data_IF_186692823773
#
_entry.id   IF_186692823773
#
_cell.length_a   1.000
_cell.length_b   1.000
_cell.length_c   1.000
_cell.angle_alpha   90.00
_cell.angle_beta   90.00
_cell.angle_gamma   90.00
#
_symmetry.space_group_name_H-M   'P 1'
#
loop_
_entity.id
_entity.type
_entity.pdbx_description
1 polymer ?
#
# COMPACT_ATOMS: atom_id res chain seq x y z
N UNK A 1 -48.27 2.15 -8.04
CA UNK A 1 -48.35 3.61 -7.06
C UNK A 1 -47.25 4.24 -6.86
N UNK A 2 -47.10 5.40 -8.02
CA UNK A 2 -46.14 6.12 -7.18
C UNK A 2 -46.75 7.08 -6.06
N UNK A 3 -45.65 6.49 -5.02
CA UNK A 3 -45.70 7.52 -3.83
C UNK A 3 -45.03 8.70 -4.24
N UNK A 4 -45.46 10.02 -4.48
CA UNK A 4 -45.11 11.14 -4.37
C UNK A 4 -44.24 11.38 -3.41
N UNK A 5 -42.70 11.56 -3.21
CA UNK A 5 -41.98 12.15 -2.22
C UNK A 5 -42.64 13.90 -2.32
N UNK A 6 -43.65 13.87 -1.20
CA UNK A 6 -43.87 15.61 -1.41
C UNK A 6 -42.60 15.55 -0.43
N UNK A 7 -42.40 17.13 -1.39
CA UNK A 7 -40.74 17.50 -0.20
C UNK A 7 -41.67 18.53 0.10
N UNK A 8 -41.67 18.21 1.60
CA UNK A 8 -41.91 18.94 2.49
C UNK A 8 -40.83 20.22 2.52
N UNK A 9 -41.51 21.21 1.67
CA UNK A 9 -41.41 22.77 2.02
C UNK A 9 -41.39 23.20 2.44
N UNK A 10 -40.65 23.41 3.79
CA UNK A 10 -41.04 24.36 5.13
C UNK A 10 -41.64 25.72 4.14
N UNK A 11 -42.85 25.55 4.41
CA UNK A 11 -42.74 27.35 4.09
C UNK A 11 -41.97 28.15 4.93
N UNK A 12 -41.25 28.57 4.46
CA UNK A 12 -40.70 29.98 4.80
C UNK A 12 -41.40 31.22 4.64
N UNK A 13 -41.63 31.79 5.78
CA UNK A 13 -42.04 32.96 6.01
C UNK A 13 -40.85 33.80 5.61
N UNK A 14 -40.75 34.83 4.44
CA UNK A 14 -40.15 36.00 4.78
C UNK A 14 -41.14 37.13 4.98
N UNK A 15 -39.99 37.91 5.61
CA UNK A 15 -39.96 38.92 6.48
C UNK A 15 -39.38 40.35 5.65
N UNK A 16 -39.05 40.05 4.64
CA UNK A 16 -38.19 40.89 3.50
C UNK A 16 -38.95 41.35 3.14
N UNK A 17 -38.52 42.73 2.59
CA UNK A 17 -39.03 43.60 2.07
C UNK A 17 -38.57 43.34 0.43
N UNK A 18 -37.37 42.73 0.50
CA UNK A 18 -36.72 42.40 -0.96
C UNK A 18 -36.91 40.84 -1.54
N UNK A 19 -37.25 40.75 -3.05
CA UNK A 19 -36.87 39.11 -3.13
C UNK A 19 -36.27 38.94 -3.13
N UNK A 20 -36.50 37.47 -2.60
CA UNK A 20 -35.32 35.97 -2.57
C UNK A 20 -34.60 35.77 -4.44
N UNK A 21 -33.85 36.30 -4.65
CA UNK A 21 -33.10 35.97 -6.08
C UNK A 21 -32.61 34.84 -5.98
N UNK A 22 -32.34 33.84 -5.11
CA UNK A 22 -31.49 33.15 -4.88
C UNK A 22 -32.19 31.63 -3.79
N UNK A 23 -32.61 31.14 -3.69
CA UNK A 23 -33.23 30.03 -2.33
C UNK A 23 -31.94 28.97 -2.07
N UNK A 24 -32.21 29.52 -0.37
CA UNK A 24 -31.11 28.85 0.46
C UNK A 24 -30.76 27.48 -0.04
N UNK A 25 -29.75 27.22 -0.21
CA UNK A 25 -29.54 25.38 -0.46
C UNK A 25 -29.72 24.59 0.61
N UNK A 26 -29.94 23.93 0.59
CA UNK A 26 -30.43 22.35 1.53
C UNK A 26 -29.12 22.14 2.53
N UNK A 27 -28.57 22.99 3.08
CA UNK A 27 -27.23 22.58 3.85
C UNK A 27 -26.85 21.00 4.19
N UNK A 28 -27.79 20.07 4.51
CA UNK A 28 -28.05 18.73 4.59
C UNK A 28 -27.68 18.27 3.22
N UNK A 29 -27.84 18.70 2.33
CA UNK A 29 -27.76 17.83 0.98
C UNK A 29 -26.52 17.08 0.55
N UNK A 30 -25.68 17.62 1.07
CA UNK A 30 -23.87 17.18 0.89
C UNK A 30 -24.42 15.61 1.87
N UNK A 31 -25.03 15.17 2.76
CA UNK A 31 -24.68 14.10 3.41
C UNK A 31 -25.92 13.60 2.87
N UNK A 32 -27.64 13.48 3.08
CA UNK A 32 -28.73 13.10 2.14
C UNK A 32 -28.21 12.23 0.64
N UNK A 33 -27.55 13.36 -0.02
CA UNK A 33 -27.59 12.88 -1.28
C UNK A 33 -25.84 11.74 -1.24
N UNK A 34 -24.95 12.00 -0.69
CA UNK A 34 -24.24 10.62 -0.46
C UNK A 34 -24.54 9.99 -0.01
N UNK A 35 -25.17 9.40 0.44
CA UNK A 35 -26.21 8.23 1.43
C UNK A 35 -27.04 7.81 0.40
N UNK A 36 -27.93 8.77 -0.34
CA UNK A 36 -28.80 8.21 -1.11
C UNK A 36 -27.97 7.51 -2.71
N UNK A 37 -26.67 8.23 -2.67
CA UNK A 37 -25.75 7.70 -4.06
C UNK A 37 -24.78 6.44 -3.22
N UNK A 38 -24.75 6.09 -2.14
CA UNK A 38 -24.47 4.72 -1.66
C UNK A 38 -25.29 3.72 -1.88
N UNK A 39 -26.15 3.78 -1.10
CA UNK A 39 -27.19 2.93 -1.21
C UNK A 39 -28.24 2.46 -2.71
N UNK A 40 -28.47 3.11 -3.87
CA UNK A 40 -28.72 3.63 -5.03
C UNK A 40 -30.16 2.55 -4.91
N UNK A 41 -30.78 2.98 -3.85
CA UNK A 41 -31.87 2.28 -3.57
C UNK A 41 -33.23 2.72 -4.16
N UNK A 42 -33.04 3.57 -5.06
CA UNK A 42 -34.62 4.15 -6.15
C UNK A 42 -34.10 3.99 -7.76
N UNK A 43 -32.57 3.78 -7.78
CA UNK A 43 -32.37 3.63 -9.16
C UNK A 43 -33.03 1.77 -8.93
N UNK A 44 -33.26 1.63 -10.67
CA UNK A 44 -33.66 0.46 -11.23
C UNK A 44 -32.03 -0.60 -11.61
N UNK A 45 -32.39 -1.55 -11.31
CA UNK A 45 -31.15 -2.30 -11.04
C UNK A 45 -29.95 -2.24 -12.21
N UNK A 46 -30.78 -1.96 -13.14
CA UNK A 46 -29.68 -2.20 -14.46
C UNK A 46 -29.38 -0.67 -14.82
N UNK A 47 -29.55 0.16 -14.38
CA UNK A 47 -29.42 1.68 -14.06
C UNK A 47 -28.08 2.19 -12.91
N UNK A 48 -27.86 1.33 -12.06
CA UNK A 48 -27.20 1.27 -10.69
C UNK A 48 -25.47 1.22 -11.06
N UNK A 49 -24.83 2.17 -10.72
CA UNK A 49 -23.72 2.39 -11.44
C UNK A 49 -22.55 1.46 -10.42
N UNK A 50 -21.20 1.45 -11.02
CA UNK A 50 -20.72 0.76 -10.23
C UNK A 50 -19.76 1.16 -8.97
N UNK A 51 -20.44 1.86 -7.80
CA UNK A 51 -19.91 2.58 -6.56
C UNK A 51 -20.98 2.56 -5.49
N UNK A 52 -20.55 2.84 -4.38
CA UNK A 52 -21.55 2.54 -3.09
C UNK A 52 -21.27 1.16 -2.55
N UNK A 53 -22.61 0.63 -2.37
CA UNK A 53 -22.91 -0.61 -2.10
C UNK A 53 -22.43 -1.64 -3.31
N UNK A 54 -23.42 -1.32 -4.51
CA UNK A 54 -23.64 -1.85 -5.38
C UNK A 54 -21.39 -2.34 -5.58
N UNK A 55 -20.99 -0.88 -5.98
CA UNK A 55 -19.43 -1.10 -6.11
C UNK A 55 -19.05 -2.43 -5.56
N UNK A 56 -19.41 -2.33 -3.94
CA UNK A 56 -18.77 -3.33 -3.41
C UNK A 56 -19.03 -4.61 -3.43
N UNK A 57 -20.54 -5.08 -3.84
CA UNK A 57 -20.71 -6.20 -4.23
C UNK A 57 -20.20 -6.74 -5.44
N UNK A 58 -19.98 -5.99 -6.65
CA UNK A 58 -19.61 -6.33 -7.41
C UNK A 58 -17.75 -6.37 -7.45
N UNK A 59 -17.31 -6.06 -6.82
CA UNK A 59 -15.45 -6.34 -6.34
C UNK A 59 -15.31 -7.51 -5.90
N UNK A 60 -16.26 -8.32 -4.67
CA UNK A 60 -16.47 -9.32 -3.96
C UNK A 60 -16.73 -10.44 -4.80
N UNK A 61 -17.65 -10.26 -5.64
CA UNK A 61 -18.15 -11.32 -6.32
C UNK A 61 -17.75 -11.57 -8.11
N UNK A 62 -18.02 -12.14 -8.86
CA UNK A 62 -18.09 -13.46 -8.41
C UNK A 62 -17.09 -14.47 -7.57
N UNK A 63 -17.73 -15.46 -6.82
CA UNK A 63 -16.68 -16.23 -5.76
C UNK A 63 -16.21 -17.19 -6.61
N UNK A 64 -15.18 -17.81 -6.71
CA UNK A 64 -15.20 -19.04 -7.19
C UNK A 64 -14.37 -19.99 -6.44
N UNK A 65 -15.00 -21.14 -6.10
CA UNK A 65 -14.01 -22.41 -6.02
C UNK A 65 -13.01 -22.69 -6.29
N UNK A 66 -11.32 -23.45 -5.44
CA UNK A 66 -10.45 -23.69 -5.89
C UNK A 66 -10.57 -24.75 -6.87
N UNK A 67 -11.21 -25.57 -7.36
CA UNK A 67 -11.39 -26.48 -8.25
C UNK A 67 -12.41 -25.72 -9.62
N UNK A 68 -13.18 -24.92 -9.12
CA UNK A 68 -14.09 -23.88 -10.06
C UNK A 68 -15.50 -24.69 -10.45
N UNK A 69 -15.59 -25.74 -9.56
CA UNK A 69 -16.95 -26.49 -9.43
C UNK A 69 -18.15 -25.91 -9.04
N UNK A 70 -17.82 -24.63 -8.03
CA UNK A 70 -19.25 -23.77 -7.87
C UNK A 70 -18.49 -22.26 -7.69
N UNK A 71 -19.63 -21.72 -8.51
CA UNK A 71 -19.69 -20.37 -8.43
C UNK A 71 -20.44 -19.10 -8.21
N UNK A 72 -20.51 -18.57 -7.10
CA UNK A 72 -21.29 -17.80 -6.40
C UNK A 72 -21.18 -16.48 -7.12
N UNK A 73 -22.11 -16.32 -7.92
CA UNK A 73 -22.73 -14.97 -8.42
C UNK A 73 -23.57 -13.61 -7.92
N UNK A 74 -22.77 -12.66 -8.30
CA UNK A 74 -24.09 -11.56 -7.30
C UNK A 74 -25.06 -11.21 -8.56
N UNK A 75 -26.44 -10.83 -8.08
CA UNK A 75 -27.28 -10.58 -9.21
C UNK A 75 -27.72 -8.91 -8.62
N UNK A 76 -28.72 -8.74 -7.43
CA UNK A 76 -28.61 -7.68 -7.15
C UNK A 76 -28.94 -7.61 -5.10
N UNK A 77 -29.29 -6.29 -5.08
CA UNK A 77 -29.69 -6.32 -3.72
C UNK A 77 -31.08 -5.48 -3.35
N UNK A 78 -31.70 -5.43 -2.38
CA UNK A 78 -32.83 -5.12 -1.76
C UNK A 78 -33.01 -4.58 -0.47
N UNK A 79 -33.23 -3.60 0.16
CA UNK A 79 -33.44 -2.86 1.37
C UNK A 79 -34.82 -3.02 1.52
N UNK A 80 -34.98 -3.89 2.51
CA UNK A 80 -37.01 -3.43 3.32
C UNK A 80 -36.78 -2.60 3.83
N UNK A 81 -38.00 -2.32 4.23
CA UNK A 81 -38.42 -1.20 5.26
C UNK A 81 -37.89 -1.19 6.67
N UNK A 82 -37.39 -0.17 7.64
CA UNK A 82 -36.91 -0.18 8.54
C UNK A 82 -38.40 -1.15 9.40
N UNK A 83 -37.82 -1.71 10.47
CA UNK A 83 -39.10 -2.89 11.40
C UNK A 83 -39.75 -1.24 12.65
N UNK A 84 -38.83 -0.58 12.84
CA UNK A 84 -39.30 0.85 14.23
C UNK A 84 -39.40 2.48 13.31
N UNK A 85 -39.79 2.86 13.66
CA UNK A 85 -40.06 4.27 13.03
C UNK A 85 -38.41 4.86 14.44
N UNK A 86 -37.57 6.18 13.30
CA UNK A 86 -36.85 6.76 14.18
C UNK A 86 -36.81 7.06 16.22
N UNK A 87 -38.38 7.55 16.26
CA UNK A 87 -38.49 8.26 17.55
C UNK A 87 -38.65 6.94 18.42
N UNK A 88 -39.44 5.73 17.70
CA UNK A 88 -39.02 4.25 18.35
C UNK A 88 -38.11 3.56 18.73
N UNK A 89 -36.74 3.63 17.77
CA UNK A 89 -35.69 3.33 17.99
C UNK A 89 -35.26 4.20 19.24
N UNK A 90 -35.26 5.38 19.26
CA UNK A 90 -34.74 6.29 20.45
C UNK A 90 -35.52 5.78 21.33
N UNK A 91 -36.67 5.71 21.81
CA UNK A 91 -37.41 4.85 23.31
C UNK A 91 -37.06 3.72 23.73
N UNK A 92 -36.86 2.71 22.57
CA UNK A 92 -35.92 1.37 22.78
C UNK A 92 -34.78 1.49 23.01
N UNK A 93 -33.65 2.55 22.46
CA UNK A 93 -32.44 1.80 22.66
C UNK A 93 -32.00 1.12 21.38
N UNK A 94 -32.33 0.93 20.34
CA UNK A 94 -32.85 0.36 19.42
C UNK A 94 -31.62 0.96 18.43
N UNK A 95 -30.83 0.45 16.95
CA UNK A 95 -30.43 0.86 16.04
C UNK A 95 -32.01 1.20 15.02
N UNK A 96 -32.27 1.99 14.26
CA UNK A 96 -32.55 2.44 13.30
C UNK A 96 -31.78 1.93 12.19
N UNK A 97 -32.69 0.79 11.26
CA UNK A 97 -31.81 0.13 10.06
C UNK A 97 -33.07 -0.41 9.33
N UNK A 98 -32.36 -0.47 8.12
CA UNK A 98 -33.13 -1.28 7.39
C UNK A 98 -32.23 -2.82 6.69
N UNK A 99 -33.12 -3.77 6.72
CA UNK A 99 -32.75 -4.94 6.32
C UNK A 99 -32.63 -5.19 4.52
N UNK A 100 -30.90 -5.48 4.76
CA UNK A 100 -30.27 -6.56 3.32
C UNK A 100 -31.01 -7.56 3.38
N UNK A 101 -31.18 -7.46 1.58
CA UNK A 101 -31.14 -8.78 1.31
C UNK A 101 -30.42 -8.46 -0.20
N UNK A 102 -29.61 -9.86 -0.85
CA UNK A 102 -28.79 -9.71 -1.61
C UNK A 102 -28.99 -11.16 -2.05
N UNK A 103 -29.42 -11.05 -3.87
CA UNK A 103 -30.21 -11.87 -4.69
C UNK A 103 -28.49 -12.82 -4.84
N UNK A 104 -28.61 -13.79 -4.79
CA UNK A 104 -27.51 -14.24 -5.12
C UNK A 104 -27.60 -15.46 -6.34
N UNK A 105 -26.61 -15.90 -7.14
CA UNK A 105 -26.41 -17.51 -8.00
C UNK A 105 -25.86 -17.74 -7.74
N UNK A 106 -26.19 -19.62 -7.17
CA UNK A 106 -24.97 -20.34 -7.01
C UNK A 106 -24.96 -20.89 -8.68
N UNK A 107 -24.14 -21.13 -9.49
CA UNK A 107 -23.75 -22.06 -10.19
C UNK A 107 -22.82 -23.27 -9.90
N UNK A 108 -23.42 -24.40 -10.31
CA UNK A 108 -22.61 -26.22 -10.28
C UNK A 108 -22.40 -25.92 -11.59
N UNK A 109 -20.80 -26.08 -12.00
CA UNK A 109 -20.10 -26.29 -13.23
C UNK A 109 -20.50 -27.92 -13.56
N UNK A 110 -20.63 -28.46 -15.20
CA UNK A 110 -20.53 -29.72 -15.22
C UNK A 110 -19.25 -30.59 -15.03
N UNK A 111 -18.78 -31.52 -14.97
CA UNK A 111 -18.12 -32.02 -14.88
C UNK A 111 -17.63 -32.70 -16.23
N UNK A 112 -18.53 -32.66 -17.27
CA UNK A 112 -17.58 -33.18 -18.36
C UNK A 112 -17.39 -32.01 -19.08
N UNK A 113 -17.95 -30.58 -18.97
CA UNK A 113 -18.22 -29.08 -19.33
C UNK A 113 -17.41 -28.06 -18.59
N UNK A 114 -16.56 -27.92 -18.27
CA UNK A 114 -16.20 -27.10 -17.24
C UNK A 114 -17.15 -25.41 -17.68
N UNK A 115 -16.84 -25.37 -18.90
CA UNK A 115 -17.56 -23.98 -19.83
C UNK A 115 -19.85 -23.83 -19.46
N UNK A 116 -19.98 -25.00 -18.94
CA UNK A 116 -21.20 -25.33 -18.74
C UNK A 116 -21.94 -25.55 -17.73
N UNK A 117 -22.91 -24.70 -17.44
CA UNK A 117 -23.33 -24.99 -15.80
C UNK A 117 -24.51 -25.84 -15.72
N UNK A 118 -24.61 -26.97 -14.94
CA UNK A 118 -25.34 -28.36 -14.96
C UNK A 118 -26.47 -27.41 -14.21
N UNK A 119 -25.85 -26.95 -13.36
CA UNK A 119 -27.89 -25.87 -12.03
C UNK A 119 -26.90 -25.04 -11.85
N UNK A 120 -28.35 -23.94 -11.85
CA UNK A 120 -28.17 -22.99 -11.29
C UNK A 120 -29.44 -22.50 -10.25
N UNK A 121 -29.31 -22.27 -9.05
CA UNK A 121 -30.22 -21.64 -8.35
C UNK A 121 -29.48 -20.43 -7.64
N UNK A 122 -30.94 -19.62 -7.58
CA UNK A 122 -30.95 -18.10 -7.23
C UNK A 122 -31.80 -18.13 -6.12
N UNK A 123 -31.07 -17.26 -5.29
CA UNK A 123 -32.12 -17.13 -3.34
C UNK A 123 -31.56 -16.07 -3.11
N UNK A 124 -32.59 -15.12 -2.33
CA UNK A 124 -32.89 -13.78 -1.56
C UNK A 124 -31.74 -14.11 -0.20
N UNK A 125 -30.53 -13.86 0.13
CA UNK A 125 -29.89 -13.92 1.38
C UNK A 125 -30.32 -12.73 1.81
N UNK A 126 -30.45 -13.03 3.10
CA UNK A 126 -30.11 -12.16 4.67
C UNK A 126 -29.04 -11.78 4.59
N UNK A 127 -28.39 -10.70 4.48
CA UNK A 127 -26.72 -10.13 4.99
C UNK A 127 -27.24 -9.38 6.15
N UNK A 128 -28.01 -8.80 6.69
CA UNK A 128 -28.01 -8.14 7.81
C UNK A 128 -28.74 -7.17 7.78
N UNK A 129 -28.85 -6.04 8.93
CA UNK A 129 -29.12 -4.69 8.87
C UNK A 129 -28.25 -3.67 8.79
N UNK A 130 -28.58 -2.72 7.94
CA UNK A 130 -27.53 -1.37 7.37
C UNK A 130 -28.69 -0.07 8.56
N UNK A 131 -27.32 0.39 9.41
CA UNK A 131 -27.91 1.83 9.34
C UNK A 131 -28.26 2.72 8.34
N UNK A 132 -29.90 3.38 8.66
CA UNK A 132 -30.48 3.83 8.17
C UNK A 132 -30.43 5.30 8.28
N UNK A 133 -30.17 5.85 7.47
CA UNK A 133 -30.33 7.51 7.61
C UNK A 133 -31.73 8.21 8.06
N UNK A 134 -31.88 9.26 8.67
CA UNK A 134 -33.14 9.61 9.07
C UNK A 134 -32.88 11.04 8.36
N UNK A 135 -34.60 11.54 8.06
CA UNK A 135 -35.02 13.01 7.60
C UNK A 135 -33.68 14.05 7.88
N UNK A 136 -33.30 14.12 8.68
CA UNK A 136 -32.44 15.38 9.19
C UNK A 136 -30.96 14.65 8.82
N UNK A 137 -31.14 13.70 8.28
CA UNK A 137 -29.17 13.58 7.88
C UNK A 137 -28.96 13.24 9.18
N UNK A 138 -28.88 12.52 10.26
CA UNK A 138 -28.59 11.63 11.00
C UNK A 138 -28.90 9.96 11.35
N UNK A 139 -28.07 9.10 12.12
CA UNK A 139 -28.25 8.23 12.30
C UNK A 139 -28.42 7.72 13.88
N UNK A 140 -29.58 6.96 14.07
CA UNK A 140 -29.97 6.06 15.34
C UNK A 140 -29.21 5.12 15.73
N UNK A 141 -28.23 5.30 17.04
CA UNK A 141 -27.38 3.77 16.94
C UNK A 141 -27.67 3.26 18.46
N UNK A 142 -28.49 2.61 18.81
CA UNK A 142 -28.52 2.13 20.01
C UNK A 142 -29.64 3.32 21.02
N UNK A 143 -30.54 4.02 20.53
CA UNK A 143 -31.30 5.24 20.80
C UNK A 143 -30.57 6.44 20.72
N UNK A 144 -29.40 6.36 20.49
CA UNK A 144 -28.59 7.56 20.40
C UNK A 144 -28.57 8.11 18.95
N UNK A 145 -28.99 9.37 18.85
CA UNK A 145 -28.51 10.32 17.70
C UNK A 145 -27.41 10.60 17.26
N UNK A 146 -26.71 10.15 15.94
CA UNK A 146 -26.02 10.35 15.76
C UNK A 146 -25.28 10.98 14.19
N UNK A 147 -24.54 12.27 14.04
CA UNK A 147 -24.00 12.55 12.59
C UNK A 147 -22.81 12.17 12.41
N UNK A 148 -22.43 11.57 11.10
CA UNK A 148 -21.15 11.37 10.63
C UNK A 148 -20.59 13.14 9.85
N UNK A 149 -19.68 13.35 10.59
CA UNK A 149 -18.97 14.10 10.08
C UNK A 149 -17.41 14.10 9.18
N UNK A 150 -17.08 14.55 8.53
CA UNK A 150 -16.27 14.68 7.35
C UNK A 150 -15.07 15.17 8.48
N UNK A 151 -13.99 14.15 8.23
CA UNK A 151 -12.71 14.21 8.29
C UNK A 151 -11.66 14.42 7.46
N UNK A 152 -10.53 14.91 7.62
CA UNK A 152 -9.59 15.77 6.74
C UNK A 152 -8.85 14.27 6.93
N UNK A 153 -8.52 13.66 5.88
CA UNK A 153 -7.36 12.59 6.03
C UNK A 153 -5.88 12.77 5.06
N UNK A 154 -4.94 12.66 4.80
CA UNK A 154 -3.82 12.22 4.14
C UNK A 154 -4.25 11.96 2.86
N UNK A 155 -3.85 12.40 1.62
CA UNK A 155 -4.11 11.43 0.17
C UNK A 155 -3.39 10.22 0.52
N UNK A 156 -3.59 9.03 -0.12
CA UNK A 156 -3.21 8.07 -1.13
C UNK A 156 -1.85 8.62 -1.55
N UNK A 157 -0.64 8.19 -1.57
CA UNK A 157 0.63 8.72 -1.70
C UNK A 157 2.15 8.49 -1.24
N UNK A 158 3.18 8.73 -1.65
CA UNK A 158 4.59 9.27 -1.10
C UNK A 158 4.73 10.52 0.02
N UNK A 159 4.92 10.46 1.04
CA UNK A 159 5.30 11.62 1.71
C UNK A 159 7.08 11.70 2.09
N UNK A 160 7.07 12.75 1.96
CA UNK A 160 8.87 12.84 2.83
C UNK A 160 9.05 14.49 3.88
N UNK A 161 9.33 13.82 4.91
CA UNK A 161 9.59 14.63 5.82
C UNK A 161 10.96 14.85 6.40
N UNK A 162 11.35 15.53 7.82
CA UNK A 162 12.01 16.21 7.93
C UNK A 162 12.08 16.12 9.88
N UNK A 163 12.95 15.91 10.52
CA UNK A 163 13.07 15.85 12.13
C UNK A 163 14.15 16.14 12.59
N UNK A 164 14.23 16.89 13.25
CA UNK A 164 15.30 17.18 13.94
C UNK A 164 15.35 16.68 15.41
N UNK A 165 16.51 15.59 15.58
CA UNK A 165 17.28 14.76 16.74
C UNK A 165 17.66 15.86 17.72
N UNK A 166 17.43 15.74 18.67
CA UNK A 166 18.01 16.77 19.87
C UNK A 166 19.63 17.21 20.13
N UNK A 167 20.27 16.24 19.03
CA UNK A 167 21.81 16.53 18.70
C UNK A 167 21.88 17.70 17.80
N UNK A 168 20.99 17.87 17.23
CA UNK A 168 20.92 18.85 16.04
C UNK A 168 20.87 18.35 14.88
N UNK A 169 20.82 16.57 14.84
CA UNK A 169 21.03 16.16 13.42
C UNK A 169 19.49 16.20 13.05
N UNK A 170 19.70 16.47 11.62
CA UNK A 170 18.49 16.05 10.84
C UNK A 170 18.32 14.75 10.54
N UNK A 171 16.99 14.40 10.79
CA UNK A 171 16.65 12.94 10.45
C UNK A 171 15.40 13.05 9.15
N UNK A 172 15.40 12.34 8.53
CA UNK A 172 14.41 12.31 7.17
C UNK A 172 13.66 10.83 7.19
N UNK A 173 12.42 10.99 6.70
CA UNK A 173 11.69 10.12 6.64
C UNK A 173 10.77 10.02 5.01
N UNK A 174 10.71 8.79 4.76
CA UNK A 174 9.85 8.55 3.47
C UNK A 174 8.13 7.36 3.98
N UNK A 175 7.10 8.26 3.87
CA UNK A 175 6.01 7.54 4.11
C UNK A 175 4.93 7.28 2.89
N UNK A 176 4.60 6.02 2.58
CA UNK A 176 3.65 5.42 1.77
C UNK A 176 2.37 5.21 2.60
N UNK A 177 2.09 5.99 1.71
CA UNK A 177 0.32 5.74 2.86
C UNK A 177 -0.68 5.53 1.74
N UNK A 178 -1.23 3.94 1.59
CA UNK A 178 -1.82 3.61 0.49
C UNK A 178 -3.83 4.22 1.12
N UNK A 179 -4.35 4.13 -0.06
CA UNK A 179 -5.96 4.07 0.22
C UNK A 179 -6.15 2.61 1.29
N UNK A 180 -6.25 1.82 0.96
CA UNK A 180 -6.18 0.23 1.58
C UNK A 180 -4.98 0.03 1.92
N UNK A 181 -4.58 -0.67 2.86
CA UNK A 181 -3.58 -1.52 3.36
C UNK A 181 -2.24 -1.11 4.11
N UNK A 182 -1.24 -1.55 4.96
CA UNK A 182 -0.35 -1.43 5.68
C UNK A 182 0.80 -0.16 4.87
N UNK A 183 0.79 0.94 6.50
CA UNK A 183 1.83 1.58 6.26
C UNK A 183 3.34 1.31 6.16
N UNK A 184 4.36 2.20 5.34
CA UNK A 184 5.45 1.90 5.49
C UNK A 184 6.35 2.79 5.66
N UNK A 185 6.82 3.27 6.55
CA UNK A 185 7.77 4.56 6.99
C UNK A 185 9.54 3.88 6.78
N UNK A 186 9.86 4.83 5.43
CA UNK A 186 11.59 4.55 6.01
C UNK A 186 11.72 5.77 6.51
N UNK A 187 13.00 5.06 7.17
CA UNK A 187 13.82 6.27 8.50
C UNK A 187 15.13 6.42 7.93
N UNK A 188 16.16 7.60 8.37
CA UNK A 188 17.12 7.54 8.34
C UNK A 188 17.67 7.53 10.19
N UNK A 189 19.01 6.74 10.39
CA UNK A 189 19.21 7.30 11.95
C UNK A 189 20.72 7.84 11.84
N UNK A 190 20.76 8.74 13.05
CA UNK A 190 22.09 9.29 13.33
C UNK A 190 23.10 8.73 12.70
N UNK A 191 23.17 7.82 12.75
CA UNK A 191 24.51 6.73 12.69
C UNK A 191 24.48 6.61 10.93
N UNK A 192 23.70 7.16 10.08
CA UNK A 192 23.37 7.30 8.87
C UNK A 192 23.07 5.93 8.27
N UNK A 193 21.92 5.34 9.14
CA UNK A 193 22.01 3.88 8.40
C UNK A 193 19.79 4.00 7.96
N UNK A 194 19.68 3.31 6.91
CA UNK A 194 18.50 3.07 6.62
C UNK A 194 17.50 1.83 7.55
N UNK A 195 16.25 2.96 7.85
CA UNK A 195 15.52 1.74 8.57
C UNK A 195 14.26 1.49 8.09
N UNK A 196 13.43 0.77 7.93
CA UNK A 196 11.66 0.68 7.98
C UNK A 196 10.99 0.31 9.07
N UNK A 197 10.11 1.01 8.73
CA UNK A 197 8.50 0.63 10.11
C UNK A 197 7.16 -0.01 9.00
N UNK A 198 7.21 -1.02 9.09
CA UNK A 198 5.39 -1.63 8.55
C UNK A 198 4.51 -1.62 10.09
N UNK A 199 2.91 -0.79 9.91
CA UNK A 199 2.43 -1.13 10.38
C UNK A 199 2.81 -0.77 12.31
N UNK A 200 3.27 0.58 12.01
CA UNK A 200 4.34 1.00 13.59
C UNK A 200 5.08 0.08 14.67
N UNK A 201 5.23 -1.08 13.26
CA UNK A 201 5.67 -2.14 14.12
C UNK A 201 7.33 -2.27 14.33
N UNK A 202 8.00 -3.10 14.71
CA UNK A 202 9.17 -2.56 15.02
C UNK A 202 10.10 -2.20 13.74
N UNK A 203 11.60 -1.24 14.21
CA UNK A 203 11.77 -1.07 13.05
C UNK A 203 12.76 -2.00 12.89
N UNK A 204 13.49 -2.02 11.48
CA UNK A 204 14.41 -2.83 11.00
C UNK A 204 14.96 -2.33 9.74
N UNK A 205 16.05 -3.10 9.58
CA UNK A 205 17.10 -2.09 8.73
C UNK A 205 16.11 -2.42 7.11
N UNK A 206 16.82 -1.61 5.77
CA UNK A 206 16.04 -1.53 4.84
C UNK A 206 16.50 -2.41 4.04
N UNK A 207 17.86 -3.02 4.41
CA UNK A 207 18.05 -4.30 3.49
C UNK A 207 17.78 -5.36 3.40
N UNK A 208 17.47 -5.90 4.99
CA UNK A 208 16.51 -7.01 5.50
C UNK A 208 15.24 -6.99 4.27
N UNK A 209 14.71 -5.70 4.57
CA UNK A 209 13.08 -5.50 3.12
C UNK A 209 13.73 -5.95 2.14
N UNK A 210 14.93 -5.58 1.53
CA UNK A 210 14.99 -5.57 -0.13
C UNK A 210 15.46 -7.00 -0.45
N UNK A 211 16.25 -7.56 0.43
CA UNK A 211 15.89 -8.84 0.81
C UNK A 211 15.01 -9.64 0.48
N UNK A 212 14.07 -9.65 1.83
CA UNK A 212 13.10 -10.07 1.77
C UNK A 212 11.73 -10.34 0.31
N UNK A 213 12.23 -9.17 -0.78
CA UNK A 213 11.54 -8.83 -1.60
C UNK A 213 12.31 -9.11 -2.91
N UNK A 214 13.28 -9.72 -2.63
CA UNK A 214 14.56 -10.77 -3.09
C UNK A 214 15.48 -10.10 -4.24
N UNK A 215 16.06 -8.85 -3.25
CA UNK A 215 17.51 -8.86 -3.86
C UNK A 215 18.49 -9.49 -2.75
N UNK A 216 18.70 -10.93 -3.33
CA UNK A 216 19.21 -12.04 -2.18
C UNK A 216 20.66 -11.41 -1.41
N UNK A 217 21.67 -10.68 -2.48
CA UNK A 217 22.87 -10.60 -2.55
C UNK A 217 23.14 -9.26 -2.32
N UNK A 218 24.24 -9.00 -1.71
CA UNK A 218 24.68 -7.44 -1.69
C UNK A 218 24.76 -6.76 -2.65
N UNK A 219 25.38 -7.20 -3.86
CA UNK A 219 25.38 -7.06 -5.21
C UNK A 219 24.26 -6.52 -5.55
N UNK A 220 23.41 -7.57 -5.64
CA UNK A 220 21.35 -6.94 -6.48
C UNK A 220 21.36 -5.67 -5.63
N UNK A 221 21.37 -5.30 -4.59
CA UNK A 221 21.23 -4.09 -3.30
C UNK A 221 21.71 -3.14 -4.20
N UNK A 222 23.34 -3.44 -4.40
CA UNK A 222 23.87 -2.08 -4.78
C UNK A 222 23.60 -1.95 -5.87
N UNK A 223 23.43 -2.90 -7.08
CA UNK A 223 22.99 -2.99 -8.12
C UNK A 223 21.44 -1.76 -8.63
N UNK A 224 21.02 -2.16 -7.83
CA UNK A 224 19.47 -1.36 -7.51
C UNK A 224 19.02 -0.19 -7.42
N UNK A 225 20.45 0.36 -6.74
CA UNK A 225 20.72 2.12 -6.39
C UNK A 225 21.49 2.49 -7.42
N UNK A 226 22.60 1.70 -8.21
CA UNK A 226 22.66 2.44 -9.32
C UNK A 226 24.76 2.97 -8.45
N UNK A 227 24.97 1.99 -7.47
CA UNK A 227 25.62 2.24 -6.24
C UNK A 227 27.61 1.47 -6.99
N UNK A 228 27.36 0.78 -7.90
CA UNK A 228 28.40 -0.32 -8.58
C UNK A 228 29.00 -0.11 -9.72
N UNK A 229 30.61 0.13 -9.31
CA UNK A 229 31.41 0.66 -10.51
C UNK A 229 32.11 -0.56 -10.36
N UNK A 230 32.04 -1.31 -11.96
CA UNK A 230 33.16 -2.15 -12.34
C UNK A 230 34.09 -1.49 -12.96
N UNK A 231 34.94 -2.36 -12.34
CA UNK A 231 36.45 -1.37 -12.53
C UNK A 231 37.15 -2.34 -13.58
N UNK A 232 37.71 -1.85 -14.50
CA UNK A 232 38.78 -2.81 -15.28
C UNK A 232 40.32 -2.79 -15.18
N UNK A 233 40.87 -3.77 -14.37
CA UNK A 233 42.06 -3.83 -14.01
C UNK A 233 43.11 -3.62 -14.81
N UNK A 234 42.70 -3.65 -16.00
CA UNK A 234 43.67 -3.93 -17.15
C UNK A 234 43.77 -1.70 -17.73
N UNK A 235 42.04 -1.46 -17.53
CA UNK A 235 42.16 0.14 -18.41
C UNK A 235 42.77 0.97 -17.19
N UNK A 236 41.69 0.59 -16.21
CA UNK A 236 41.23 2.01 -15.15
C UNK A 236 42.55 2.05 -14.34
N UNK A 237 42.36 3.14 -13.92
CA UNK A 237 43.75 3.50 -12.78
C UNK A 237 43.07 3.00 -11.33
N UNK A 238 43.41 2.07 -10.85
CA UNK A 238 43.19 1.66 -9.60
C UNK A 238 43.56 2.04 -8.57
N UNK A 239 44.43 3.17 -8.47
CA UNK A 239 44.78 3.68 -7.46
C UNK A 239 43.76 4.67 -7.06
N UNK A 240 43.19 4.94 -7.69
CA UNK A 240 42.01 5.93 -7.52
C UNK A 240 40.63 5.40 -6.94
N UNK A 241 40.67 3.98 -6.45
CA UNK A 241 39.97 3.18 -5.92
C UNK A 241 40.26 2.78 -5.09
N UNK A 242 41.33 2.62 -4.27
CA UNK A 242 42.07 2.48 -3.14
C UNK A 242 40.90 3.19 -2.41
N UNK A 243 40.49 1.95 -1.67
CA UNK A 243 40.12 2.53 -0.21
C UNK A 243 38.18 2.20 -0.20
N UNK A 244 38.06 1.61 -1.60
CA UNK A 244 36.67 0.97 -2.38
C UNK A 244 36.24 -0.60 -1.69
N UNK A 245 35.08 -0.65 -1.26
CA UNK A 245 34.77 -1.72 -0.59
C UNK A 245 34.34 -2.91 -1.96
N UNK A 246 34.66 -3.48 -1.83
CA UNK A 246 34.36 -5.04 -3.14
C UNK A 246 33.06 -5.66 -2.52
N UNK A 247 32.91 -5.51 -3.39
CA UNK A 247 30.46 -6.30 -3.33
C UNK A 247 30.80 -7.47 -3.51
N UNK A 248 31.56 -8.47 -4.27
CA UNK A 248 31.63 -9.78 -4.48
C UNK A 248 32.90 -10.21 -4.15
N UNK A 249 32.66 -11.87 -3.51
CA UNK A 249 33.82 -12.65 -3.65
C UNK A 249 34.58 -12.24 -4.85
N UNK A 250 36.05 -12.14 -4.84
CA UNK A 250 36.92 -12.23 -6.24
C UNK A 250 37.24 -13.93 -6.37
N UNK A 251 36.82 -14.44 -6.89
CA UNK A 251 37.48 -16.06 -6.72
C UNK A 251 38.28 -16.09 -8.37
N UNK A 252 39.05 -16.79 -7.84
CA UNK A 252 40.11 -17.58 -9.38
C UNK A 252 39.25 -18.83 -10.04
N UNK A 253 38.97 -18.40 -11.29
CA UNK A 253 38.05 -19.06 -12.02
C UNK A 253 38.10 -20.29 -12.29
N UNK A 254 39.86 -20.53 -12.34
CA UNK A 254 40.53 -21.92 -12.53
C UNK A 254 40.78 -22.89 -11.64
N UNK A 255 41.07 -21.70 -10.18
CA UNK A 255 41.54 -23.08 -9.00
C UNK A 255 40.21 -23.04 -7.95
N UNK A 256 39.29 -22.09 -7.88
CA UNK A 256 38.88 -21.56 -7.09
C UNK A 256 38.78 -21.19 -5.36
N UNK A 257 40.14 -20.88 -5.86
CA UNK A 257 40.77 -20.38 -4.35
C UNK A 257 39.91 -18.60 -4.00
N UNK A 258 39.84 -18.17 -3.19
CA UNK A 258 39.34 -16.41 -2.93
C UNK A 258 40.06 -15.90 -2.61
N UNK A 259 40.71 -15.08 -3.55
CA UNK A 259 41.64 -13.69 -3.02
C UNK A 259 40.97 -12.49 -2.29
N UNK A 260 39.68 -12.33 -2.65
CA UNK A 260 39.06 -11.50 -1.35
C UNK A 260 37.79 -12.01 -1.41
N UNK A 261 37.30 -11.65 0.29
CA UNK A 261 35.63 -11.62 0.22
C UNK A 261 35.06 -10.26 0.05
N UNK A 262 33.61 -10.44 0.00
CA UNK A 262 32.82 -8.96 -0.36
C UNK A 262 33.11 -8.54 1.60
N UNK A 263 32.47 -7.28 1.16
CA UNK A 263 32.94 -6.44 2.33
C UNK A 263 34.05 -6.12 2.84
N UNK A 264 35.48 -6.55 2.25
CA UNK A 264 37.13 -6.05 2.27
C UNK A 264 36.82 -4.62 1.58
N UNK A 265 37.42 -4.19 1.81
CA UNK A 265 38.23 -2.52 1.04
C UNK A 265 38.94 -3.04 0.04
N UNK A 266 39.55 -2.67 -0.80
CA UNK A 266 40.14 -2.96 -1.48
C UNK A 266 42.04 -1.84 -1.03
N UNK A 267 42.88 -2.83 -0.94
CA UNK A 267 44.08 -1.85 -0.47
C UNK A 267 45.16 -2.43 -1.59
N UNK A 268 46.02 -1.43 -1.97
CA UNK A 268 47.25 -1.94 -2.55
C UNK A 268 47.72 -3.22 -2.64
N UNK A 269 48.13 -3.92 -1.72
CA UNK A 269 48.35 -5.34 -1.56
C UNK A 269 47.23 -6.21 -2.10
N UNK A 270 46.30 -6.20 -2.31
CA UNK A 270 44.95 -6.93 -3.01
C UNK A 270 44.68 -6.64 -4.76
N UNK A 271 45.49 -5.03 -4.78
CA UNK A 271 45.07 -4.72 -6.21
C UNK A 271 46.24 -5.13 -7.00
N UNK A 272 47.49 -5.54 -6.24
CA UNK A 272 48.54 -6.59 -6.94
C UNK A 272 48.33 -7.47 -7.27
N UNK A 273 47.92 -8.51 -6.35
CA UNK A 273 47.34 -9.76 -5.96
C UNK A 273 46.29 -10.22 -7.10
N UNK A 274 45.40 -8.98 -7.64
CA UNK A 274 44.61 -9.12 -8.87
C UNK A 274 44.85 -9.25 -9.99
N UNK A 275 45.91 -8.11 -9.73
CA UNK A 275 46.73 -7.91 -11.10
C UNK A 275 47.86 -8.85 -11.80
N UNK A 276 48.24 -10.00 -10.97
CA UNK A 276 49.02 -11.17 -10.90
C UNK A 276 48.40 -12.10 -11.29
N UNK A 277 47.01 -12.03 -10.48
CA UNK A 277 46.49 -13.49 -11.12
C UNK A 277 45.42 -13.49 -12.53
N UNK A 278 45.94 -12.13 -12.66
CA UNK A 278 44.68 -11.98 -14.09
C UNK A 278 43.70 -11.39 -14.17
N UNK A 279 42.72 -11.13 -12.81
CA UNK A 279 41.79 -10.61 -12.53
C UNK A 279 41.20 -9.67 -13.93
N UNK A 280 40.75 -9.61 -14.32
CA UNK A 280 39.57 -8.81 -15.23
C UNK A 280 39.33 -6.96 -14.89
N UNK A 281 38.04 -7.87 -14.44
CA UNK A 281 36.66 -7.00 -13.78
C UNK A 281 36.92 -7.35 -12.70
N UNK A 282 36.36 -6.27 -11.46
CA UNK A 282 35.94 -6.27 -10.28
C UNK A 282 34.85 -5.20 -9.69
N UNK A 283 33.71 -5.68 -9.16
CA UNK A 283 32.82 -5.17 -8.30
C UNK A 283 33.39 -3.91 -7.38
N UNK A 284 33.03 -2.95 -6.93
CA UNK A 284 33.46 -1.93 -6.20
C UNK A 284 32.23 -1.21 -5.75
N UNK A 285 32.10 -0.88 -4.45
CA UNK A 285 31.16 0.29 -4.50
C UNK A 285 31.96 1.71 -2.96
N UNK A 286 32.19 2.26 -4.36
CA UNK A 286 32.59 3.69 -3.12
C UNK A 286 32.23 4.42 -1.96
N UNK A 287 32.35 3.69 -1.03
CA UNK A 287 31.88 4.31 0.39
C UNK A 287 32.28 5.64 1.30
N UNK A 288 33.86 5.63 0.87
CA UNK A 288 34.40 7.12 0.75
C UNK A 288 34.02 8.50 -0.16
N UNK A 289 33.60 8.27 -1.06
CA UNK A 289 33.18 9.59 -2.08
C UNK A 289 31.99 9.24 -2.51
N UNK A 290 31.36 8.37 -1.99
CA UNK A 290 29.50 8.62 -2.70
C UNK A 290 29.33 8.43 -1.35
N UNK A 291 28.34 9.51 -0.68
CA UNK A 291 27.35 9.23 0.37
C UNK A 291 26.19 8.09 0.47
N UNK A 292 25.78 7.55 -0.97
CA UNK A 292 25.03 6.90 -0.82
C UNK A 292 25.14 5.31 -0.57
N UNK A 293 26.42 5.72 -0.84
CA UNK A 293 27.03 3.94 -1.11
C UNK A 293 27.41 3.94 0.47
N UNK A 294 27.60 4.88 1.15
CA UNK A 294 27.94 4.77 2.37
C UNK A 294 26.73 4.07 3.33
N UNK A 295 25.80 4.93 3.21
CA UNK A 295 24.41 4.35 3.75
C UNK A 295 23.70 3.53 3.47
N UNK A 296 24.39 2.88 2.49
CA UNK A 296 23.52 1.37 1.80
C UNK A 296 24.88 0.14 2.79
N UNK A 297 26.27 0.86 2.88
CA UNK A 297 27.30 -0.36 3.56
C UNK A 297 26.92 -0.19 5.24
N UNK A 298 26.61 0.89 6.01
CA UNK A 298 26.06 1.12 7.12
C UNK A 298 25.08 0.62 7.85
N UNK A 299 24.16 0.43 6.63
CA UNK A 299 23.07 -0.35 6.62
C UNK A 299 23.19 -2.13 6.24
N UNK A 300 23.53 -2.37 5.29
CA UNK A 300 24.31 -3.76 5.70
C UNK A 300 24.71 -4.46 6.85
N UNK A 301 25.96 -3.67 7.12
CA UNK A 301 26.60 -4.09 8.38
C UNK A 301 25.48 -4.04 9.74
N UNK A 302 24.49 -3.40 9.56
CA UNK A 302 23.46 -3.50 10.53
C UNK A 302 22.64 -4.83 10.73
N UNK A 303 22.57 -5.39 8.83
CA UNK A 303 21.34 -6.27 8.72
C UNK A 303 21.84 -7.72 9.26
N UNK A 304 21.09 -8.41 9.80
CA UNK A 304 21.57 -9.64 10.38
C UNK A 304 21.49 -11.02 9.26
N UNK A 305 20.75 -10.78 8.42
CA UNK A 305 20.31 -11.77 7.20
C UNK A 305 21.58 -11.57 6.19
N UNK A 306 22.01 -12.51 5.76
CA UNK A 306 22.77 -12.63 4.55
C UNK A 306 21.95 -13.26 3.10
N UNK A 307 20.50 -13.44 2.84
CA UNK A 307 19.93 -14.14 2.27
C UNK A 307 18.82 -13.76 2.19
N UNK A 308 17.67 -13.88 1.13
CA UNK A 308 16.90 -13.86 1.28
C UNK A 308 15.52 -14.96 2.51
N UNK A 309 16.50 -15.91 2.03
CA UNK A 309 15.51 -16.86 3.24
C UNK A 309 15.39 -16.12 4.59
N UNK A 310 16.41 -16.26 5.00
CA UNK A 310 16.70 -15.41 7.00
C UNK A 310 16.19 -14.56 6.38
N UNK A 311 16.26 -12.98 5.86
CA UNK A 311 15.10 -12.22 5.66
C UNK A 311 14.02 -12.06 6.10
N UNK A 312 13.20 -13.52 5.15
CA UNK A 312 11.99 -13.45 5.42
C UNK A 312 11.77 -14.13 6.52
N UNK A 313 12.23 -15.28 6.96
CA UNK A 313 11.97 -15.37 8.34
C UNK A 313 12.04 -14.42 9.78
N UNK A 314 13.16 -13.74 9.46
CA UNK A 314 13.04 -12.80 9.99
C UNK A 314 12.39 -11.39 10.32
N UNK A 315 11.82 -11.14 8.88
CA UNK A 315 10.56 -9.94 8.77
C UNK A 315 9.34 -10.50 9.13
N UNK A 316 8.84 -11.65 8.98
CA UNK A 316 8.22 -12.25 9.15
C UNK A 316 7.88 -12.65 10.49
N UNK A 317 9.08 -12.72 11.58
CA UNK A 317 8.81 -12.95 13.12
C UNK A 317 8.29 -11.76 13.49
N UNK A 318 9.08 -10.49 13.26
CA UNK A 318 9.67 -8.65 13.60
C UNK A 318 7.81 -8.61 13.26
N UNK A 319 7.25 -8.80 12.30
CA UNK A 319 5.33 -8.59 11.89
C UNK A 319 4.32 -9.41 12.36
N UNK A 320 4.59 -10.65 12.40
CA UNK A 320 3.59 -11.35 13.16
C UNK A 320 3.58 -11.73 14.79
N UNK A 321 5.16 -11.92 15.33
CA UNK A 321 5.32 -12.00 16.93
C UNK A 321 4.79 -13.34 16.93
N UNK A 322 4.81 -14.35 16.11
CA UNK A 322 5.00 -15.84 16.39
C UNK A 322 5.24 -17.14 15.27
N UNK A 323 5.30 -17.74 15.69
CA UNK A 323 5.67 -19.30 15.41
C UNK A 323 6.76 -19.33 14.55
N UNK A 324 8.18 -20.15 14.09
CA UNK A 324 9.07 -20.00 13.27
C UNK A 324 8.34 -20.14 11.98
N UNK A 325 8.60 -19.13 10.78
CA UNK A 325 7.64 -19.45 9.60
C UNK A 325 8.19 -20.78 9.18
N UNK A 326 7.34 -21.39 7.84
CA UNK A 326 7.12 -22.11 6.99
C UNK A 326 7.57 -20.86 5.89
N UNK A 327 8.97 -20.92 5.13
CA UNK A 327 9.30 -20.05 3.73
C UNK A 327 8.42 -19.73 3.15
N UNK A 328 7.88 -20.41 2.51
CA UNK A 328 6.41 -20.53 1.79
C UNK A 328 5.44 -19.79 2.30
N UNK A 329 5.11 -19.81 3.61
CA UNK A 329 4.05 -18.85 4.23
C UNK A 329 4.59 -17.51 4.51
N UNK A 330 5.99 -17.41 4.72
CA UNK A 330 6.45 -15.76 4.88
C UNK A 330 6.65 -15.24 3.38
N UNK A 331 6.42 -15.84 2.29
CA UNK A 331 6.62 -15.23 1.32
C UNK A 331 5.47 -14.98 1.10
N UNK A 332 4.58 -15.54 0.80
CA UNK A 332 2.82 -15.72 0.58
C UNK A 332 2.58 -13.82 1.27
N UNK A 333 2.72 -14.27 2.80
CA UNK A 333 2.75 -12.75 3.76
C UNK A 333 3.24 -11.79 2.93
N UNK A 334 4.35 -11.81 2.48
CA UNK A 334 4.98 -10.40 2.33
C UNK A 334 4.21 -9.93 1.03
N UNK A 335 4.46 -10.94 -0.21
CA UNK A 335 3.50 -10.54 -0.95
C UNK A 335 2.06 -10.36 -1.00
N UNK A 336 1.43 -10.79 0.01
CA UNK A 336 0.08 -10.43 0.41
C UNK A 336 -0.03 -8.80 0.70
N UNK A 337 1.09 -8.30 1.56
CA UNK A 337 0.80 -7.07 2.49
C UNK A 337 1.19 -5.89 1.05
N UNK A 338 1.93 -5.89 0.02
CA UNK A 338 2.03 -5.22 -0.46
C UNK A 338 2.05 -5.47 -2.19
N UNK A 339 1.83 -6.60 -2.90
CA UNK A 339 1.10 -6.46 -3.61
C UNK A 339 0.45 -7.28 -4.47
N UNK A 340 -0.62 -7.63 -3.34
CA UNK A 340 -2.30 -8.10 -3.45
C UNK A 340 -3.06 -7.60 -3.49
N UNK A 341 -3.56 -7.16 -4.64
CA UNK A 341 -4.98 -6.44 -4.89
C UNK A 341 -5.81 -6.31 -4.22
N UNK A 342 -6.50 -7.77 -3.60
CA UNK A 342 -7.28 -7.83 -2.57
C UNK A 342 -7.05 -7.31 -1.21
N UNK A 343 -5.99 -6.94 -0.59
CA UNK A 343 -4.87 -6.63 0.71
C UNK A 343 -4.62 -4.57 0.15
N UNK A 344 -3.61 -4.78 -0.66
CA UNK A 344 -3.11 -3.34 -0.82
C UNK A 344 -3.50 -2.94 -2.11
N UNK A 345 -3.88 -1.48 -1.70
CA UNK A 345 -4.24 -0.64 -3.13
C UNK A 345 -3.87 1.11 -2.43
N UNK A 346 -3.63 1.57 -3.86
CA UNK A 346 -2.77 2.67 -3.71
C UNK A 346 -4.02 3.62 -3.89
N UNK A 347 -4.73 3.70 -4.70
CA UNK A 347 -5.83 4.02 -5.18
C UNK A 347 -5.17 4.44 -6.46
N UNK A 348 -5.60 5.25 -7.53
CA UNK A 348 -5.90 6.18 -8.66
C UNK A 348 -4.64 7.25 -8.50
N UNK A 349 -5.00 7.77 -7.53
CA UNK A 349 -4.64 8.94 -7.14
C UNK A 349 -3.40 8.75 -6.40
N UNK A 350 -3.60 7.72 -5.51
CA UNK A 350 -1.83 7.42 -5.03
C UNK A 350 -0.86 7.12 -6.23
N UNK A 351 -1.21 6.11 -7.31
CA UNK A 351 -0.58 5.82 -8.57
C UNK A 351 -0.22 7.06 -8.76
N UNK A 352 -1.03 7.86 -9.65
CA UNK A 352 -0.73 9.29 -10.30
C UNK A 352 0.08 9.83 -9.09
N UNK A 353 -0.10 10.53 -8.23
CA UNK A 353 1.48 11.28 -7.18
C UNK A 353 2.48 10.26 -7.58
N UNK A 354 2.90 8.80 -7.04
CA UNK A 354 4.11 8.16 -7.21
C UNK A 354 4.64 8.40 -8.41
N UNK A 355 3.69 8.38 -9.49
CA UNK A 355 4.35 8.68 -11.32
C UNK A 355 4.95 9.69 -11.49
N UNK A 356 3.97 10.69 -10.92
CA UNK A 356 4.75 12.04 -11.25
C UNK A 356 6.03 12.11 -10.39
N UNK A 357 6.32 12.11 -9.14
CA UNK A 357 7.00 12.75 -7.93
C UNK A 357 8.19 11.94 -8.61
N UNK A 358 8.41 10.19 -9.52
CA UNK A 358 9.34 9.83 -9.46
C UNK A 358 9.59 9.52 -11.02
N UNK A 359 8.60 10.21 -11.78
CA UNK A 359 8.82 10.37 -12.98
C UNK A 359 8.70 8.27 -13.96
N UNK A 360 7.28 7.88 -13.03
CA UNK A 360 7.55 6.65 -13.66
C UNK A 360 5.97 6.08 -14.61
N UNK A 361 6.19 5.40 -14.88
CA UNK A 361 5.60 4.60 -16.29
C UNK A 361 4.52 3.72 -16.26
N UNK A 362 4.46 3.58 -14.75
CA UNK A 362 3.50 2.55 -14.26
C UNK A 362 2.02 2.70 -14.72
N UNK A 363 1.05 2.10 -15.19
CA UNK A 363 -0.71 2.51 -15.50
C UNK A 363 -1.34 2.74 -14.39
N UNK A 364 -2.02 3.80 -14.56
CA UNK A 364 -3.06 4.62 -13.11
C UNK A 364 -3.59 3.25 -12.33
N UNK A 365 -4.60 2.57 -13.16
CA UNK A 365 -4.75 1.52 -13.09
C UNK A 365 -4.36 -0.06 -11.97
N UNK A 366 -3.14 0.20 -11.94
CA UNK A 366 -2.23 -0.64 -11.65
C UNK A 366 -1.76 0.21 -10.12
N UNK A 367 -2.74 -0.31 -9.42
CA UNK A 367 -2.78 0.33 -7.82
C UNK A 367 -1.91 -0.35 -6.86
N UNK A 368 -1.38 -1.24 -7.14
CA UNK A 368 -0.43 -2.64 -6.25
C UNK A 368 1.05 -1.79 -6.20
N UNK A 369 1.82 -2.05 -5.12
CA UNK A 369 2.89 -1.30 -5.49
C UNK A 369 4.16 -2.39 -6.31
N UNK A 370 4.66 -1.58 -7.06
CA UNK A 370 5.76 -1.83 -7.53
C UNK A 370 7.65 -2.03 -7.10
N UNK A 371 8.15 -3.23 -7.26
CA UNK A 371 9.82 -3.41 -6.46
C UNK A 371 10.31 -1.37 -6.94
N UNK A 372 9.90 -1.21 -8.09
CA UNK A 372 10.83 0.39 -8.57
C UNK A 372 10.64 1.41 -7.59
N UNK A 373 8.88 1.33 -7.33
CA UNK A 373 8.29 2.20 -6.32
C UNK A 373 8.93 2.27 -4.86
N UNK A 374 9.23 1.36 -4.59
CA UNK A 374 10.17 1.11 -3.26
C UNK A 374 11.44 1.59 -3.27
N UNK A 375 11.92 0.76 -4.21
CA UNK A 375 13.36 1.35 -4.57
C UNK A 375 13.98 2.67 -5.12
N UNK A 376 12.85 3.87 -5.92
CA UNK A 376 12.85 4.86 -5.90
C UNK A 376 12.28 5.81 -4.71
N UNK A 377 11.50 5.20 -3.56
CA UNK A 377 11.42 5.77 -2.31
C UNK A 377 12.55 6.03 -1.70
N UNK A 378 13.05 4.90 -1.42
CA UNK A 378 14.86 4.95 -0.40
C UNK A 378 15.32 5.93 -1.39
N UNK A 379 15.65 6.00 -2.85
CA UNK A 379 16.86 6.90 -3.29
C UNK A 379 16.23 7.82 -3.08
N UNK A 380 14.99 8.58 -3.51
CA UNK A 380 14.97 9.72 -2.90
C UNK A 380 15.32 10.07 -1.29
N UNK A 381 15.04 9.06 -0.32
CA UNK A 381 15.17 9.51 0.39
C UNK A 381 17.03 9.97 1.24
N UNK A 382 17.55 9.37 0.24
CA UNK A 382 19.20 9.27 0.19
C UNK A 382 19.44 10.25 -0.37
N UNK A 383 18.68 10.71 -1.30
CA UNK A 383 19.33 12.37 -1.83
C UNK A 383 18.70 13.26 -1.04
N UNK A 384 17.99 13.47 -0.15
CA UNK A 384 16.84 14.02 0.81
C UNK A 384 18.23 14.24 1.82
N UNK A 385 18.71 13.30 2.06
CA UNK A 385 20.16 12.96 2.84
C UNK A 385 21.34 14.36 2.50
N UNK A 386 21.54 13.47 1.41
CA UNK A 386 22.72 14.73 0.96
C UNK A 386 22.09 16.10 0.83
N UNK A 387 20.67 16.74 0.47
CA UNK A 387 20.63 17.63 0.63
C UNK A 387 20.35 18.36 -0.98
N UNK A 388 20.04 17.20 -1.58
CA UNK A 388 19.57 17.01 -3.22
C UNK A 388 18.16 17.59 -3.35
N UNK A 389 17.36 17.04 -2.52
CA UNK A 389 15.88 17.13 -2.45
C UNK A 389 15.26 17.79 -0.90
N UNK A 390 14.01 18.16 -1.51
CA UNK A 390 13.69 18.68 -0.10
C UNK A 390 12.59 18.30 0.36
N UNK A 391 11.99 18.74 1.64
CA UNK A 391 10.62 17.61 1.80
C UNK A 391 9.60 18.29 1.38
N UNK A 392 8.27 17.81 1.62
CA UNK A 392 7.31 17.62 1.22
C UNK A 392 6.11 18.51 2.12
N UNK A 393 5.80 19.50 1.33
CA UNK A 393 4.64 20.40 2.49
C UNK A 393 3.25 19.95 2.30
N UNK A 394 3.17 19.24 3.74
CA UNK A 394 1.87 18.17 3.71
C UNK A 394 0.81 18.88 4.57
N UNK A 395 0.78 20.18 4.72
CA UNK A 395 -0.18 21.25 5.29
C UNK A 395 -1.05 21.58 3.91
N UNK A 396 -0.70 21.65 2.71
CA UNK A 396 -1.60 22.03 1.87
C UNK A 396 -1.86 20.75 0.55
#
# INVERSE_FOLDING_TARGET
>A
MLVNSSKITSTRKSFSTIPTFVDVPDLLEIQTKAFQRFLQEWTPQEARKPYGLEGVLQSVFPIEDSHRNYILEYKTYFLGQPKYTPDECVDRGVTFSAPLRVRLALHITDEDNRNKYAQSIEQDVYFGNIPYMTEKGTFIINGAERVIVAQLQRSPGVFFDESQHPNGTKLYQARIIPARGSWVDFTTDINDCLFVIIDRRRKFPVTMLLRALGYSTNSDIFNAFGAIHELDLKKDDVKKHIGSTIVEDVVDVNTGEIYAEAGKDLDPGLAEVFSTNGIKEIKLVNGNSEFSSMLLLNTIDKDPSNNTEEALGIVYQLLRASEPPNLETAQKFIERIFFSPKKYDLGQVGRYRLNQQFNLKVPVDDTVLTMDDIVQVITYLIDMRKGERGVDDIDH
#
